data_IF_408932951640
#
_entry.id   IF_408932951640
#
_cell.length_a   1.000
_cell.length_b   1.000
_cell.length_c   1.000
_cell.angle_alpha   90.00
_cell.angle_beta   90.00
_cell.angle_gamma   90.00
#
_symmetry.space_group_name_H-M   'P 1'
#
loop_
_entity.id
_entity.type
_entity.pdbx_description
1 polymer ?
#
# COMPACT_ATOMS: atom_id res chain seq x y z
N UNK A 1 5.42 0.40 14.23
CA UNK A 1 5.30 1.94 13.72
C UNK A 1 6.91 2.41 14.71
N UNK A 2 7.46 3.67 14.24
CA UNK A 2 8.64 4.18 14.34
C UNK A 2 9.61 5.18 13.52
N UNK A 3 10.18 5.90 13.83
CA UNK A 3 10.59 6.96 12.48
C UNK A 3 11.44 5.92 11.70
N UNK A 4 11.15 7.19 10.79
CA UNK A 4 11.76 6.43 9.03
C UNK A 4 13.22 6.14 9.25
N UNK A 5 14.14 6.85 10.71
CA UNK A 5 15.79 6.72 10.10
C UNK A 5 15.50 4.65 10.79
N UNK A 6 14.88 4.62 11.98
CA UNK A 6 15.10 3.25 12.31
C UNK A 6 14.51 2.29 11.87
N UNK A 7 13.41 2.68 10.70
CA UNK A 7 12.89 1.54 9.83
C UNK A 7 13.74 1.16 8.51
N UNK A 8 14.45 3.04 8.28
CA UNK A 8 15.65 2.87 7.04
C UNK A 8 16.72 1.92 7.18
N UNK A 9 17.16 1.34 8.78
CA UNK A 9 18.44 0.89 9.09
C UNK A 9 17.79 -0.86 9.31
N UNK A 10 16.46 -0.94 9.89
CA UNK A 10 16.16 -2.27 9.65
C UNK A 10 16.01 -2.76 8.21
N UNK A 11 15.54 -2.51 7.72
CA UNK A 11 15.30 -2.59 6.16
C UNK A 11 16.77 -2.74 5.36
N UNK A 12 17.30 -2.12 5.89
CA UNK A 12 19.53 -2.04 5.83
C UNK A 12 20.25 -3.10 6.04
N UNK A 13 19.54 -3.60 7.68
CA UNK A 13 19.87 -4.93 7.65
C UNK A 13 18.86 -6.27 6.80
N UNK A 14 18.05 -6.06 6.66
CA UNK A 14 17.45 -6.88 5.68
C UNK A 14 18.30 -7.22 4.16
N UNK A 15 19.09 -5.60 3.45
CA UNK A 15 19.76 -5.88 2.47
C UNK A 15 21.01 -6.39 2.46
N UNK A 16 21.69 -6.84 3.76
CA UNK A 16 22.91 -7.19 4.00
C UNK A 16 22.11 -9.06 3.87
N UNK A 17 21.39 -9.27 3.85
CA UNK A 17 20.78 -11.04 3.91
C UNK A 17 21.26 -11.46 2.34
N UNK A 18 22.32 -11.98 2.37
CA UNK A 18 22.40 -12.12 0.58
C UNK A 18 23.33 -14.00 0.71
N UNK A 19 23.26 -14.96 -0.39
CA UNK A 19 23.97 -15.77 -0.14
C UNK A 19 24.65 -15.40 -0.45
N UNK A 20 26.16 -15.96 -0.20
CA UNK A 20 27.56 -15.84 -0.47
C UNK A 20 28.05 -16.70 -1.89
N UNK A 21 27.44 -17.44 -2.20
CA UNK A 21 28.05 -18.36 -3.36
C UNK A 21 27.11 -18.03 -4.52
N UNK A 22 25.91 -18.01 -4.49
CA UNK A 22 24.63 -17.18 -5.75
C UNK A 22 24.02 -16.23 -5.42
N UNK A 23 24.15 -15.09 -4.84
CA UNK A 23 22.83 -14.01 -4.21
C UNK A 23 22.02 -14.29 -4.94
N UNK A 24 21.54 -14.61 -6.67
CA UNK A 24 20.55 -14.36 -7.55
C UNK A 24 19.97 -15.77 -6.92
N UNK A 25 20.18 -16.71 -6.25
CA UNK A 25 19.33 -17.50 -5.57
C UNK A 25 18.96 -17.46 -4.12
N UNK A 26 19.70 -16.21 -3.92
CA UNK A 26 19.16 -15.61 -2.17
C UNK A 26 18.28 -15.34 -1.69
N UNK A 27 17.82 -14.46 -0.57
CA UNK A 27 16.45 -13.35 -0.23
C UNK A 27 16.37 -12.73 -1.47
N UNK A 28 14.94 -12.54 -1.75
CA UNK A 28 15.00 -11.18 -2.53
C UNK A 28 14.39 -10.36 -2.10
N UNK A 29 15.00 -9.08 -2.48
CA UNK A 29 14.72 -7.66 -1.45
C UNK A 29 13.82 -7.08 -2.94
N UNK A 30 12.34 -7.12 -2.49
CA UNK A 30 11.15 -6.47 -3.12
C UNK A 30 11.92 -4.18 -2.44
N UNK A 31 11.55 -3.61 -3.74
CA UNK A 31 11.86 -2.42 -3.20
C UNK A 31 10.63 -1.54 -3.26
N UNK A 32 9.57 -1.81 -3.99
CA UNK A 32 8.31 -1.60 -4.37
C UNK A 32 7.40 -1.46 -2.94
N UNK A 33 6.23 -0.33 -2.45
CA UNK A 33 5.64 -0.75 -1.70
C UNK A 33 4.87 -2.11 -1.20
N UNK A 34 4.07 -2.13 -2.89
CA UNK A 34 2.86 -3.13 -2.49
C UNK A 34 3.73 -4.64 -2.26
N UNK A 35 4.96 -4.45 -2.57
CA UNK A 35 5.87 -6.31 -2.55
C UNK A 35 6.55 -6.25 -1.56
N UNK A 36 6.61 -5.10 -0.99
CA UNK A 36 7.02 -5.17 0.53
C UNK A 36 5.83 -5.19 1.42
N UNK A 37 4.70 -5.38 1.34
CA UNK A 37 3.18 -5.60 1.69
C UNK A 37 3.14 -7.12 1.60
N UNK A 38 2.99 -7.42 0.44
CA UNK A 38 2.89 -9.04 -0.04
C UNK A 38 3.94 -9.49 0.72
N UNK A 39 4.77 -9.33 0.81
CA UNK A 39 6.19 -10.56 1.66
C UNK A 39 5.94 -10.22 3.02
N UNK A 40 5.22 -9.44 3.52
CA UNK A 40 4.91 -9.21 5.16
C UNK A 40 4.07 -10.33 4.75
N UNK A 41 2.81 -10.44 4.04
CA UNK A 41 1.35 -11.17 4.65
C UNK A 41 2.00 -12.28 4.00
N UNK A 42 2.87 -12.50 3.10
CA UNK A 42 3.52 -14.56 2.96
C UNK A 42 4.05 -14.71 3.90
N UNK A 43 4.90 -13.62 4.98
CA UNK A 43 5.46 -14.47 5.75
C UNK A 43 4.76 -14.70 7.06
N UNK A 44 3.10 -14.20 6.76
CA UNK A 44 2.08 -14.31 8.26
C UNK A 44 1.37 -15.84 7.45
N UNK A 45 1.39 -16.14 6.43
CA UNK A 45 0.98 -17.38 5.79
C UNK A 45 1.90 -18.69 5.61
N UNK A 46 1.30 -20.14 5.73
CA UNK A 46 2.31 -21.26 5.63
C UNK A 46 2.29 -21.34 3.65
N UNK A 47 2.75 -20.47 3.45
CA UNK A 47 3.00 -20.24 1.94
C UNK A 47 3.56 -21.64 0.97
N UNK A 48 4.18 -22.62 1.69
CA UNK A 48 4.89 -23.49 0.93
C UNK A 48 3.99 -24.85 1.18
N UNK A 49 2.88 -24.51 1.58
CA UNK A 49 1.48 -25.22 1.21
C UNK A 49 0.50 -24.57 0.15
N UNK A 50 0.02 -26.39 -0.22
CA UNK A 50 -0.64 -25.71 -1.65
C UNK A 50 -2.11 -24.96 -1.43
N UNK A 51 -2.68 -25.09 -0.23
CA UNK A 51 -3.29 -23.89 0.77
C UNK A 51 -3.09 -22.96 0.36
N UNK A 52 -1.76 -22.50 1.27
CA UNK A 52 -1.33 -21.18 1.28
C UNK A 52 -1.14 -20.57 0.00
N UNK A 53 -0.20 -21.31 -0.69
CA UNK A 53 -0.24 -20.87 -2.35
C UNK A 53 -1.65 -20.74 -2.98
N UNK A 54 -2.71 -20.96 -2.76
CA UNK A 54 -4.24 -20.95 -3.33
C UNK A 54 -4.41 -19.24 -2.76
N UNK A 55 -3.96 -19.22 -0.82
CA UNK A 55 -4.12 -17.81 -0.39
C UNK A 55 -3.23 -16.75 -0.44
N UNK A 56 -2.15 -16.83 -0.77
CA UNK A 56 -1.44 -15.69 -1.71
C UNK A 56 -2.14 -15.27 -3.34
N UNK A 57 -2.65 -16.45 -4.35
CA UNK A 57 -3.42 -15.99 -5.27
C UNK A 57 -4.17 -15.14 -5.13
N UNK A 58 -4.80 -15.60 -4.16
CA UNK A 58 -6.57 -14.48 -3.89
C UNK A 58 -6.29 -13.35 -3.29
N UNK A 59 -4.61 -12.92 -3.18
CA UNK A 59 -4.14 -11.41 -2.51
C UNK A 59 -3.00 -10.74 -3.73
N UNK A 60 -4.17 -9.73 -4.24
CA UNK A 60 -3.52 -8.87 -5.07
C UNK A 60 -3.26 -7.63 -4.70
N UNK A 61 -2.25 -6.89 -4.64
CA UNK A 61 -1.51 -5.07 -3.83
C UNK A 61 -0.75 -4.67 -5.10
N UNK A 62 -1.37 -3.21 -4.76
CA UNK A 62 -1.32 -2.76 -5.94
C UNK A 62 -0.24 -1.01 -5.59
N UNK A 63 -0.09 -0.19 -6.39
CA UNK A 63 0.47 0.95 -5.83
C UNK A 63 -0.50 1.45 -6.59
N UNK A 64 -0.91 2.88 -6.07
CA UNK A 64 -1.82 3.52 -6.04
C UNK A 64 -3.12 2.95 -6.11
N UNK A 65 -4.37 3.37 -6.81
CA UNK A 65 -5.66 2.77 -7.56
C UNK A 65 -5.35 2.59 -8.82
N UNK A 66 -5.08 1.70 -9.28
CA UNK A 66 -5.37 1.35 -10.88
C UNK A 66 -6.45 0.72 -11.36
N UNK A 67 -7.30 1.46 -12.61
CA UNK A 67 -8.51 0.88 -13.05
C UNK A 67 -8.67 -1.16 -12.94
N UNK A 68 -9.77 -0.96 -12.37
CA UNK A 68 -11.08 -0.98 -12.25
C UNK A 68 -11.36 -0.60 -10.74
N UNK A 69 -10.00 -0.99 -10.07
CA UNK A 69 -10.45 -0.62 -8.76
C UNK A 69 -10.71 1.08 -7.88
N UNK A 70 -10.12 2.07 -9.37
CA UNK A 70 -10.09 3.32 -8.89
C UNK A 70 -12.42 4.11 -9.01
N UNK A 71 -12.99 2.75 -9.70
CA UNK A 71 -14.83 2.84 -9.85
C UNK A 71 -15.25 2.20 -8.40
N UNK A 72 -13.97 1.43 -7.82
CA UNK A 72 -15.04 0.80 -6.54
C UNK A 72 -14.98 1.68 -5.12
N UNK A 73 -16.08 1.25 -4.36
CA UNK A 73 -15.58 1.47 -3.06
C UNK A 73 -14.63 0.82 -2.59
N UNK A 74 -13.94 1.70 -1.40
CA UNK A 74 -13.14 0.70 -0.90
C UNK A 74 -13.37 1.08 0.71
N UNK A 75 -12.65 -0.30 0.98
CA UNK A 75 -13.04 -0.26 2.37
C UNK A 75 -12.10 -0.39 3.22
N UNK A 76 -12.64 -0.48 4.72
CA UNK A 76 -11.04 0.28 5.72
C UNK A 76 -11.17 -0.92 6.65
N UNK A 77 -10.23 -1.37 7.48
CA UNK A 77 -10.02 -2.33 8.24
C UNK A 77 -9.76 -1.51 9.66
N UNK A 78 -10.90 -1.17 10.41
CA UNK A 78 -10.48 0.03 11.86
C UNK A 78 -9.37 -0.49 12.72
N UNK A 79 -9.09 -1.78 12.86
CA UNK A 79 -8.06 -2.23 14.06
C UNK A 79 -6.58 -2.45 13.21
N UNK A 80 -6.71 -2.04 11.85
CA UNK A 80 -5.49 -1.89 10.90
C UNK A 80 -4.98 -0.22 11.06
N UNK A 81 -5.88 1.01 11.05
CA UNK A 81 -6.01 2.15 11.17
C UNK A 81 -5.03 2.70 11.74
N UNK A 82 -3.97 3.63 11.28
CA UNK A 82 -2.92 4.19 12.48
C UNK A 82 -3.59 5.07 13.57
N UNK A 83 -4.31 6.06 13.02
CA UNK A 83 -4.86 7.00 13.98
C UNK A 83 -5.77 6.38 14.95
N UNK A 84 -6.37 5.04 14.81
CA UNK A 84 -7.05 4.35 16.01
C UNK A 84 -6.09 3.49 17.01
N UNK A 85 -5.11 2.92 16.36
CA UNK A 85 -3.91 1.57 17.02
C UNK A 85 -3.07 2.23 17.67
N UNK A 86 -2.31 3.79 17.28
CA UNK A 86 -0.81 4.62 17.56
C UNK A 86 -1.75 5.61 18.40
N UNK A 87 -0.61 6.12 19.28
CA UNK A 87 -0.85 7.48 19.81
C UNK A 87 -0.21 8.87 19.09
N UNK A 88 -0.49 9.46 19.23
CA UNK A 88 -0.49 10.95 18.56
C UNK A 88 0.75 11.25 18.70
N UNK A 89 1.37 11.51 19.60
CA UNK A 89 2.90 11.69 20.01
C UNK A 89 3.67 10.64 19.64
N UNK A 90 3.48 9.42 18.86
CA UNK A 90 4.46 8.37 17.94
C UNK A 90 5.08 8.76 17.10
N UNK A 91 6.11 8.94 16.31
CA UNK A 91 6.44 8.70 15.62
C UNK A 91 6.47 7.52 14.80
N UNK A 92 6.17 7.55 13.35
CA UNK A 92 5.67 7.03 12.57
C UNK A 92 6.78 6.87 10.81
N UNK A 93 6.53 6.03 9.95
CA UNK A 93 7.33 6.13 8.96
C UNK A 93 5.72 5.90 7.63
N UNK A 94 5.92 6.70 6.69
CA UNK A 94 5.23 6.36 5.57
C UNK A 94 5.86 4.79 4.65
N UNK A 95 5.25 3.87 4.55
CA UNK A 95 6.23 2.88 3.36
C UNK A 95 6.67 3.30 2.28
N UNK A 96 5.67 4.58 1.65
CA UNK A 96 6.57 4.99 0.07
C UNK A 96 7.99 5.70 0.54
N UNK A 97 7.66 6.38 1.48
CA UNK A 97 9.44 7.50 1.77
C UNK A 97 10.09 6.38 2.28
N UNK A 98 10.03 5.05 2.91
CA UNK A 98 10.79 3.73 2.86
C UNK A 98 11.69 3.46 1.42
N UNK A 99 10.32 3.05 0.98
CA UNK A 99 10.27 2.79 -0.28
C UNK A 99 11.34 3.13 -1.26
N UNK A 100 10.96 4.06 -1.27
CA UNK A 100 12.06 4.81 -2.21
C UNK A 100 13.33 5.69 -1.93
N UNK A 101 13.48 5.76 -0.49
CA UNK A 101 15.08 5.43 0.51
C UNK A 101 16.16 4.26 -0.13
N UNK A 102 15.17 3.17 -0.23
CA UNK A 102 15.97 1.84 -0.42
C UNK A 102 15.74 1.15 -1.93
N UNK A 103 15.73 2.32 -2.51
CA UNK A 103 15.67 1.75 -4.30
C UNK A 103 14.18 1.87 -5.41
N UNK A 104 13.42 2.56 -4.69
CA UNK A 104 12.35 2.65 -5.34
C UNK A 104 11.90 3.92 -6.52
N UNK A 105 12.00 3.69 -7.88
CA UNK A 105 12.00 4.87 -8.47
C UNK A 105 10.63 4.98 -8.89
N UNK A 106 9.79 4.85 -8.83
CA UNK A 106 8.37 5.14 -9.18
C UNK A 106 7.62 5.82 -8.45
N UNK A 107 7.73 6.50 -7.29
CA UNK A 107 7.10 7.11 -6.13
C UNK A 107 6.70 8.60 -7.08
N UNK A 108 7.09 8.80 -7.75
CA UNK A 108 6.62 10.55 -8.37
C UNK A 108 5.98 10.03 -9.49
N UNK A 109 5.85 8.69 -10.28
CA UNK A 109 5.64 8.43 -10.96
C UNK A 109 3.80 8.23 -10.71
N UNK A 110 3.61 7.52 -9.48
CA UNK A 110 2.34 7.53 -8.45
C UNK A 110 2.10 8.63 -8.13
N UNK A 111 3.11 8.97 -7.45
CA UNK A 111 2.20 10.44 -7.08
C UNK A 111 1.36 11.00 -8.04
N UNK A 112 2.21 11.76 -9.49
CA UNK A 112 1.11 11.96 -10.53
C UNK A 112 -0.26 11.27 -11.15
N UNK A 113 -0.15 10.05 -11.00
CA UNK A 113 -1.20 9.01 -11.48
C UNK A 113 -2.37 9.28 -10.07
N UNK A 114 -1.83 9.26 -9.18
CA UNK A 114 -2.51 9.43 -8.15
C UNK A 114 -3.46 10.79 -7.82
N UNK A 115 -2.77 12.29 -8.41
CA UNK A 115 -3.29 13.25 -8.37
C UNK A 115 -4.49 13.79 -9.25
N UNK A 116 -4.00 12.97 -10.74
CA UNK A 116 -4.70 12.71 -11.83
C UNK A 116 -6.00 12.16 -11.84
N UNK A 117 -5.68 10.82 -10.51
CA UNK A 117 -7.18 9.98 -10.39
C UNK A 117 -7.90 10.63 -9.80
N UNK A 118 -6.94 11.87 -8.30
CA UNK A 118 -8.25 12.62 -7.51
C UNK A 118 -8.88 13.30 -8.08
N UNK A 119 -8.42 14.45 -9.02
CA UNK A 119 -9.44 15.21 -9.89
C UNK A 119 -10.80 14.74 -10.30
N UNK A 120 -10.05 13.76 -11.18
CA UNK A 120 -11.52 12.85 -11.68
C UNK A 120 -12.48 12.55 -10.78
N UNK A 121 -12.17 12.54 -9.40
CA UNK A 121 -12.95 11.86 -8.31
C UNK A 121 -13.76 12.59 -8.06
N UNK A 122 -13.38 13.94 -7.71
CA UNK A 122 -13.36 15.14 -7.65
C UNK A 122 -15.00 15.61 -8.42
N UNK A 123 -14.50 15.65 -9.35
CA UNK A 123 -15.67 15.62 -10.43
C UNK A 123 -16.88 15.19 -10.50
N UNK A 124 -16.71 13.47 -10.43
CA UNK A 124 -17.49 12.73 -10.19
C UNK A 124 -18.31 12.85 -8.45
N UNK A 125 -17.63 12.95 -7.43
CA UNK A 125 -18.24 13.35 -6.65
C UNK A 125 -19.08 14.96 -6.24
N UNK A 126 -18.28 15.61 -7.17
CA UNK A 126 -19.66 17.23 -7.34
C UNK A 126 -21.13 16.48 -8.33
N UNK A 127 -20.71 15.91 -9.38
CA UNK A 127 -21.74 15.85 -9.75
C UNK A 127 -22.55 14.65 -9.06
N UNK A 128 -22.23 13.97 -8.47
CA UNK A 128 -22.80 13.06 -7.72
C UNK A 128 -23.89 13.69 -5.94
N UNK A 129 -23.13 14.63 -5.71
CA UNK A 129 -23.44 15.65 -4.45
C UNK A 129 -24.42 16.45 -5.22
N UNK A 130 -24.60 17.08 -6.54
CA UNK A 130 -25.58 17.63 -6.79
C UNK A 130 -26.81 16.68 -7.19
N UNK A 131 -26.60 16.02 -8.04
CA UNK A 131 -27.49 14.99 -7.97
C UNK A 131 -28.57 14.29 -6.75
N UNK A 132 -27.56 14.15 -5.70
CA UNK A 132 -27.71 13.45 -4.22
C UNK A 132 -29.15 15.09 -3.67
N UNK A 133 -28.70 16.23 -3.84
CA UNK A 133 -29.25 17.27 -3.38
C UNK A 133 -30.42 17.69 -3.86
N UNK A 134 -30.76 17.42 -5.37
CA UNK A 134 -31.58 17.72 -6.29
C UNK A 134 -33.03 16.40 -5.66
N UNK A 135 -32.44 15.32 -5.69
CA UNK A 135 -32.98 14.20 -5.08
C UNK A 135 -33.47 14.05 -3.77
N UNK A 136 -33.03 14.96 -3.10
CA UNK A 136 -33.84 15.21 -1.54
C UNK A 136 -34.63 16.44 -1.40
N UNK A 137 -34.30 17.25 -2.65
CA UNK A 137 -35.60 18.55 -2.77
C UNK A 137 -36.65 18.19 -3.36
N UNK A 138 -36.67 17.03 -4.22
CA UNK A 138 -37.40 16.20 -5.30
C UNK A 138 -38.34 15.50 -4.18
N UNK A 139 -38.25 15.21 -3.17
CA UNK A 139 -38.50 14.28 -1.81
C UNK A 139 -39.49 15.29 -0.40
N UNK A 140 -38.80 16.19 -0.02
CA UNK A 140 -39.64 16.90 0.47
C UNK A 140 -40.84 18.17 -0.05
#
# INVERSE_FOLDING_TARGET
>A
SGSLYRNKVKFGEFLRKRTNTNPVRGPFHFRSPSRIFWRTVRGMIPHKTARGAAALLRLKTFEGIPPPFDKMKRMVVPKALRVLQLRADRAYCKLGDLAHNVGWKHRDLVARLEDQRKVNSDVFYQGKKAAAKALAEAKA
#
